data_IF_724910712998
#
_entry.id   IF_724910712998
#
_cell.length_a   1.000
_cell.length_b   1.000
_cell.length_c   1.000
_cell.angle_alpha   90.00
_cell.angle_beta   90.00
_cell.angle_gamma   90.00
#
_symmetry.space_group_name_H-M   'P 1'
#
loop_
_entity.id
_entity.type
_entity.pdbx_description
1 polymer ?
#
# COMPACT_ATOMS: atom_id res chain seq x y z
N UNK A 1 -18.51 5.41 -2.04
CA UNK A 1 -19.86 5.23 -1.26
C UNK A 1 -19.65 5.13 0.54
N UNK A 2 -18.48 4.50 0.56
CA UNK A 2 -18.12 4.51 2.57
C UNK A 2 -17.91 5.39 2.64
N UNK A 3 -17.14 6.45 2.30
CA UNK A 3 -16.32 7.79 2.58
C UNK A 3 -17.86 8.96 3.04
N UNK A 4 -18.71 8.68 2.43
CA UNK A 4 -20.49 9.23 2.59
C UNK A 4 -21.13 8.96 3.09
N UNK A 5 -20.97 7.72 3.57
CA UNK A 5 -21.83 6.87 4.19
C UNK A 5 -22.27 7.06 5.96
N UNK A 6 -22.92 6.50 6.32
CA UNK A 6 -23.53 6.67 7.68
C UNK A 6 -23.81 5.24 8.39
N UNK A 7 -23.54 5.24 9.79
CA UNK A 7 -23.60 4.22 10.81
C UNK A 7 -24.30 4.43 12.06
N UNK A 8 -25.78 4.07 12.12
CA UNK A 8 -25.57 4.93 13.45
C UNK A 8 -25.91 6.05 13.93
N UNK A 9 -26.22 6.77 12.86
CA UNK A 9 -25.97 8.09 12.82
C UNK A 9 -24.47 9.11 12.83
N UNK A 10 -23.92 8.14 12.95
CA UNK A 10 -22.14 9.13 12.63
C UNK A 10 -21.64 8.63 11.14
N UNK A 11 -21.22 9.52 10.86
CA UNK A 11 -20.14 9.32 9.97
C UNK A 11 -19.27 7.51 9.78
N UNK A 12 -18.98 7.24 8.85
CA UNK A 12 -18.65 5.90 8.43
C UNK A 12 -17.22 5.93 9.34
N UNK A 13 -15.84 6.68 9.12
CA UNK A 13 -14.79 6.50 9.56
C UNK A 13 -14.80 6.89 11.14
N UNK A 14 -15.89 8.16 11.47
CA UNK A 14 -16.14 8.19 13.32
C UNK A 14 -16.73 7.12 13.88
N UNK A 15 -17.87 6.23 13.06
CA UNK A 15 -18.25 4.91 13.57
C UNK A 15 -17.05 3.94 13.81
N UNK A 16 -16.26 3.73 12.71
CA UNK A 16 -15.42 2.87 12.52
C UNK A 16 -14.48 3.28 13.93
N UNK A 17 -13.87 4.17 14.50
CA UNK A 17 -12.96 4.69 15.25
C UNK A 17 -13.63 4.92 16.62
N UNK A 18 -14.81 4.96 17.00
CA UNK A 18 -15.32 5.80 18.12
C UNK A 18 -16.12 4.36 18.76
N UNK A 19 -16.61 3.79 17.65
CA UNK A 19 -17.41 2.81 18.36
C UNK A 19 -17.19 1.41 18.34
N UNK A 20 -15.96 1.07 16.84
CA UNK A 20 -15.28 0.26 16.35
C UNK A 20 -14.03 -0.12 16.94
N UNK A 21 -13.11 0.56 17.50
CA UNK A 21 -12.04 0.75 17.49
C UNK A 21 -11.18 0.58 16.69
N UNK A 22 -11.80 0.54 15.69
CA UNK A 22 -10.92 0.40 14.14
C UNK A 22 -10.39 1.39 13.21
N UNK A 23 -8.84 1.67 12.69
CA UNK A 23 -8.70 2.54 11.78
C UNK A 23 -9.06 2.60 10.90
N UNK A 24 -9.50 3.55 10.78
CA UNK A 24 -10.56 3.69 9.27
C UNK A 24 -9.49 4.66 7.95
N UNK A 25 -9.32 3.45 6.36
CA UNK A 25 -8.43 3.65 5.63
C UNK A 25 -9.41 3.83 4.49
N UNK A 26 -9.23 4.74 3.70
CA UNK A 26 -9.64 5.01 2.22
C UNK A 26 -8.54 4.11 1.38
N UNK A 27 -9.67 3.25 0.54
CA UNK A 27 -8.89 2.87 -0.91
C UNK A 27 -9.39 3.91 -1.77
N UNK A 28 -8.15 4.41 -2.29
CA UNK A 28 -8.11 5.28 -3.26
C UNK A 28 -7.65 5.08 -4.78
N UNK A 29 -7.48 3.97 -4.90
CA UNK A 29 -7.22 3.55 -6.64
C UNK A 29 -8.54 3.17 -7.22
N UNK A 30 -8.52 3.52 -8.67
CA UNK A 30 -9.35 3.18 -9.56
C UNK A 30 -9.52 1.74 -10.16
N UNK A 31 -8.91 0.59 -10.06
CA UNK A 31 -8.21 -0.06 -10.32
C UNK A 31 -6.65 -0.27 -11.39
N UNK A 32 -6.28 -1.32 -12.14
CA UNK A 32 -5.08 -1.45 -12.49
C UNK A 32 -5.56 -1.03 -13.97
N UNK A 33 -4.51 -0.71 -14.52
CA UNK A 33 -4.11 -1.12 -16.12
C UNK A 33 -3.83 -1.81 -16.79
N UNK A 34 -3.75 -2.17 -17.94
CA UNK A 34 -3.27 -3.18 -18.68
C UNK A 34 -2.61 -3.70 -18.31
N UNK A 35 -1.59 -5.09 -17.87
CA UNK A 35 -0.74 -5.75 -18.02
C UNK A 35 0.56 -5.17 -18.96
N UNK A 36 1.78 -4.49 -18.83
CA UNK A 36 2.79 -4.10 -19.61
C UNK A 36 4.12 -4.84 -19.00
N UNK A 37 4.82 -5.50 -19.56
CA UNK A 37 5.67 -5.95 -18.89
C UNK A 37 6.14 -6.82 -17.80
N UNK A 38 4.79 -7.20 -17.49
CA UNK A 38 5.00 -8.11 -16.25
C UNK A 38 4.68 -7.41 -15.14
N UNK A 39 3.84 -6.26 -15.30
CA UNK A 39 2.95 -5.31 -13.97
C UNK A 39 2.48 -4.51 -14.46
N UNK A 40 1.23 -4.62 -13.66
CA UNK A 40 0.12 -3.31 -13.38
C UNK A 40 0.22 -2.08 -13.00
N UNK A 41 0.20 -1.00 -13.67
CA UNK A 41 0.30 -0.03 -12.10
C UNK A 41 -1.40 0.62 -12.37
N UNK A 42 -1.09 1.41 -11.02
CA UNK A 42 -2.98 1.97 -11.02
C UNK A 42 -3.31 2.80 -12.50
N UNK A 43 -4.43 3.07 -12.57
CA UNK A 43 -5.34 3.70 -13.49
C UNK A 43 -5.29 5.36 -12.37
N UNK A 44 -5.15 5.98 -13.54
CA UNK A 44 -5.01 7.78 -12.94
C UNK A 44 -6.27 7.76 -11.90
N UNK A 45 -6.00 8.97 -11.19
CA UNK A 45 -6.65 8.80 -9.93
C UNK A 45 -7.36 10.52 -10.07
N UNK A 46 -8.23 10.96 -11.02
CA UNK A 46 -8.98 12.34 -10.89
C UNK A 46 -9.65 12.71 -9.91
N UNK A 47 -9.54 13.90 -9.61
CA UNK A 47 -8.95 14.56 -8.32
C UNK A 47 -8.97 13.94 -6.68
N UNK A 48 -7.53 13.77 -7.23
CA UNK A 48 -7.04 13.18 -6.13
C UNK A 48 -7.41 14.30 -4.47
N UNK A 49 -6.72 15.27 -5.04
CA UNK A 49 -6.89 16.69 -4.14
C UNK A 49 -8.09 16.90 -3.00
N UNK A 50 -9.13 16.73 -4.19
CA UNK A 50 -10.12 16.56 -3.11
C UNK A 50 -10.71 15.57 -2.40
N UNK A 51 -10.38 14.67 -3.25
CA UNK A 51 -10.43 13.37 -2.53
C UNK A 51 -10.08 12.94 -1.08
N UNK A 52 -8.94 13.62 -1.04
CA UNK A 52 -8.00 13.01 0.49
C UNK A 52 -7.91 14.66 1.29
N UNK A 53 -8.89 15.35 0.99
CA UNK A 53 -9.01 16.73 1.34
C UNK A 53 -10.39 16.48 2.30
N UNK A 54 -11.47 15.95 1.59
CA UNK A 54 -12.34 15.08 1.86
C UNK A 54 -12.15 13.89 2.35
N UNK A 55 -11.84 13.09 2.71
CA UNK A 55 -11.08 11.82 3.97
C UNK A 55 -10.65 12.39 4.73
N UNK A 56 -9.69 13.44 4.76
CA UNK A 56 -9.10 14.15 6.00
C UNK A 56 -10.17 14.79 7.00
N UNK A 57 -11.18 15.32 6.48
CA UNK A 57 -12.26 16.19 6.59
C UNK A 57 -12.98 15.10 7.75
N UNK A 58 -13.44 13.56 6.95
CA UNK A 58 -14.21 12.98 7.82
C UNK A 58 -13.58 12.23 8.85
N UNK A 59 -12.50 12.62 9.38
CA UNK A 59 -11.34 11.64 10.73
C UNK A 59 -10.77 10.15 9.69
N UNK A 60 -10.67 9.72 8.26
CA UNK A 60 -10.46 8.81 7.57
C UNK A 60 -8.35 9.74 8.37
N UNK A 61 -8.25 7.78 8.51
CA UNK A 61 -6.51 8.16 9.29
C UNK A 61 -5.48 8.08 7.92
N UNK A 62 -6.15 7.15 6.93
CA UNK A 62 -4.97 6.93 5.87
C UNK A 62 -5.69 6.47 4.42
N UNK A 63 -4.73 6.02 3.19
CA UNK A 63 -5.03 5.66 2.13
C UNK A 63 -4.65 4.03 1.84
N UNK A 64 -5.16 3.43 1.03
CA UNK A 64 -4.34 2.37 0.49
C UNK A 64 -4.50 2.00 -1.33
N UNK A 65 -3.43 1.64 -1.69
CA UNK A 65 -3.52 2.06 -3.43
C UNK A 65 -2.81 0.59 -3.73
N UNK A 66 -3.26 0.10 -4.77
CA UNK A 66 -2.20 -1.49 -4.99
C UNK A 66 -2.07 -0.98 -6.53
N UNK A 67 -1.10 -1.41 -6.78
CA UNK A 67 -0.15 -2.46 -7.86
C UNK A 67 0.21 -3.52 -8.01
N UNK A 68 0.25 -4.59 -9.25
CA UNK A 68 0.67 -5.73 -9.24
C UNK A 68 2.05 -6.11 -10.01
N UNK A 69 2.81 -7.06 -9.22
CA UNK A 69 4.00 -7.11 -10.01
C UNK A 69 3.98 -9.18 -10.73
N UNK A 70 4.13 -9.17 -11.34
CA UNK A 70 4.04 -11.07 -11.98
C UNK A 70 5.25 -11.24 -12.39
N UNK A 71 6.04 -9.80 -13.01
CA UNK A 71 7.45 -10.86 -13.33
C UNK A 71 8.87 -9.98 -12.93
N UNK A 72 9.72 -10.63 -13.22
CA UNK A 72 11.39 -10.48 -12.65
C UNK A 72 11.40 -8.91 -13.88
N UNK A 73 10.97 -7.56 -13.81
CA UNK A 73 11.29 -6.50 -14.93
C UNK A 73 11.85 -5.70 -14.13
N UNK A 74 13.06 -5.20 -13.80
CA UNK A 74 13.67 -4.12 -13.16
C UNK A 74 12.69 -2.90 -13.08
N UNK A 75 12.75 -2.56 -14.36
CA UNK A 75 12.44 -1.39 -15.06
C UNK A 75 10.47 -1.25 -14.63
N UNK A 76 10.22 -2.20 -15.08
CA UNK A 76 8.35 -2.45 -14.63
C UNK A 76 8.22 -1.98 -12.59
N UNK A 77 9.35 -2.82 -12.29
CA UNK A 77 9.33 -3.05 -10.63
C UNK A 77 9.75 -1.42 -10.25
N UNK A 78 10.56 -0.53 -10.74
CA UNK A 78 11.17 0.63 -10.72
C UNK A 78 9.33 1.95 -11.00
N UNK A 79 8.73 1.52 -12.31
CA UNK A 79 7.84 2.30 -12.50
C UNK A 79 6.67 2.17 -11.66
N UNK A 80 6.37 0.72 -10.98
CA UNK A 80 5.20 0.48 -9.90
C UNK A 80 5.89 1.49 -8.43
N UNK A 81 6.95 1.14 -7.90
CA UNK A 81 7.36 1.93 -7.01
C UNK A 81 7.25 3.62 -7.15
N UNK A 82 7.56 4.12 -8.27
CA UNK A 82 7.75 5.22 -8.50
C UNK A 82 6.22 6.09 -8.66
N UNK A 83 5.60 5.05 -9.10
CA UNK A 83 3.76 5.72 -8.77
C UNK A 83 3.38 5.65 -7.51
N UNK A 84 3.69 4.55 -6.80
CA UNK A 84 3.37 4.16 -5.33
C UNK A 84 3.66 5.44 -4.33
N UNK A 85 5.29 5.49 -4.59
CA UNK A 85 5.53 6.59 -3.96
C UNK A 85 5.83 8.04 -4.30
N UNK A 86 5.34 8.41 -5.36
CA UNK A 86 4.62 9.99 -5.86
C UNK A 86 3.32 10.14 -5.48
N UNK A 87 2.35 8.81 -5.21
CA UNK A 87 1.18 9.25 -4.78
C UNK A 87 1.20 9.34 -3.25
N UNK A 88 2.35 8.21 -2.31
CA UNK A 88 2.37 8.18 -1.32
C UNK A 88 2.37 9.78 -0.74
N UNK A 89 3.56 10.66 -1.53
CA UNK A 89 4.22 11.99 -0.86
C UNK A 89 2.60 13.31 -1.39
N UNK A 90 1.86 12.84 -2.21
CA UNK A 90 0.35 13.42 -1.85
C UNK A 90 -0.35 13.03 -0.67
N UNK A 91 -0.49 11.97 -0.56
CA UNK A 91 -0.96 10.99 0.88
C UNK A 91 -0.80 12.19 2.02
N UNK A 92 0.44 11.79 2.38
CA UNK A 92 1.27 12.68 3.42
C UNK A 92 1.38 14.01 3.62
N UNK A 93 1.07 15.02 2.51
CA UNK A 93 1.11 16.14 2.03
C UNK A 93 -0.49 16.90 2.08
N UNK A 94 -1.32 15.99 2.18
CA UNK A 94 -3.01 16.03 2.90
C UNK A 94 -2.75 15.78 4.09
N UNK A 95 -1.35 15.29 5.18
CA UNK A 95 -1.92 15.01 6.63
C UNK A 95 -2.71 13.31 6.45
N UNK A 96 -2.20 12.85 5.62
CA UNK A 96 -2.64 11.68 5.60
C UNK A 96 -1.68 10.19 5.84
N UNK A 97 -1.95 8.78 5.82
CA UNK A 97 -0.87 8.03 6.12
C UNK A 97 -1.34 7.13 4.90
N UNK A 98 0.08 6.83 4.51
CA UNK A 98 -0.73 5.69 3.16
C UNK A 98 0.39 4.24 3.41
N UNK A 99 -0.96 3.66 2.35
CA UNK A 99 -0.26 1.97 2.67
C UNK A 99 -0.16 2.00 1.43
N UNK A 100 1.28 1.63 1.12
CA UNK A 100 2.45 1.79 -0.34
C UNK A 100 2.23 -0.14 -0.73
N UNK A 101 1.04 -0.44 -1.61
CA UNK A 101 1.17 -2.05 -1.69
C UNK A 101 1.64 -2.80 -3.65
N UNK A 102 2.86 -2.81 -3.57
CA UNK A 102 2.92 -3.47 -4.78
C UNK A 102 3.09 -4.76 -4.25
N UNK A 103 1.92 -4.93 -5.00
CA UNK A 103 2.08 -6.73 -4.33
C UNK A 103 2.79 -7.66 -5.28
N UNK A 104 3.46 -8.24 -5.28
CA UNK A 104 3.77 -9.57 -5.83
C UNK A 104 2.87 -10.85 -5.97
N UNK A 105 2.81 -11.31 -7.50
CA UNK A 105 2.32 -12.42 -7.67
C UNK A 105 2.45 -13.91 -6.99
N UNK A 106 1.94 -14.21 -5.79
CA UNK A 106 2.27 -15.58 -5.48
C UNK A 106 2.75 -16.65 -6.76
N UNK A 107 2.05 -17.15 -7.74
CA UNK A 107 2.52 -17.28 -9.06
C UNK A 107 3.38 -16.72 -9.67
N UNK A 108 4.20 -15.67 -9.46
CA UNK A 108 5.16 -15.16 -10.34
C UNK A 108 6.21 -16.71 -10.31
N UNK A 109 6.74 -16.54 -11.39
CA UNK A 109 7.93 -18.01 -11.54
C UNK A 109 9.21 -17.52 -11.09
N UNK A 110 10.14 -16.14 -10.60
CA UNK A 110 11.09 -15.51 -10.26
C UNK A 110 10.48 -14.65 -8.94
N UNK A 111 9.38 -15.12 -8.15
CA UNK A 111 8.79 -14.20 -7.23
C UNK A 111 10.05 -13.83 -6.20
N UNK A 112 11.40 -14.81 -5.51
CA UNK A 112 12.08 -14.15 -4.70
C UNK A 112 13.34 -13.16 -5.53
N UNK A 113 13.51 -13.48 -6.61
CA UNK A 113 14.08 -12.25 -7.08
C UNK A 113 13.62 -11.03 -7.63
N UNK A 114 11.76 -11.35 -7.61
CA UNK A 114 11.25 -10.11 -7.66
C UNK A 114 11.38 -9.27 -6.21
N UNK A 115 11.27 -9.95 -5.53
CA UNK A 115 11.03 -9.57 -3.84
C UNK A 115 12.42 -8.43 -3.37
N UNK A 116 14.16 -9.17 -3.78
CA UNK A 116 14.45 -8.84 -3.96
C UNK A 116 14.84 -7.57 -4.33
N UNK A 117 14.44 -7.70 -5.74
CA UNK A 117 14.69 -6.27 -6.15
C UNK A 117 13.57 -5.03 -5.49
N UNK A 118 11.98 -5.60 -5.15
CA UNK A 118 11.36 -4.74 -4.51
C UNK A 118 11.80 -4.03 -3.02
N UNK A 119 12.80 -4.86 -2.41
CA UNK A 119 12.96 -4.68 -0.99
C UNK A 119 14.28 -3.38 -1.19
N UNK A 120 14.83 -3.73 -1.94
CA UNK A 120 15.94 -2.74 -2.67
C UNK A 120 15.32 -1.36 -2.74
N UNK A 121 14.59 -1.67 -4.27
CA UNK A 121 13.59 -0.29 -4.79
C UNK A 121 12.72 0.26 -3.67
N UNK A 122 12.61 -0.19 -2.52
CA UNK A 122 11.62 0.38 -1.57
C UNK A 122 12.28 1.26 -0.66
N UNK A 123 13.39 0.20 -0.30
CA UNK A 123 14.70 1.10 0.64
C UNK A 123 15.09 2.56 0.53
N UNK A 124 15.47 2.19 -1.27
CA UNK A 124 16.31 3.78 -1.66
C UNK A 124 15.05 4.92 -1.70
N UNK A 125 13.48 4.06 -1.60
CA UNK A 125 12.56 5.71 -1.46
C UNK A 125 12.03 5.79 -0.59
N UNK A 126 12.30 4.98 0.23
CA UNK A 126 11.96 5.53 1.98
C UNK A 126 12.85 6.37 2.88
N UNK A 127 14.35 6.22 2.07
CA UNK A 127 15.43 7.32 2.11
C UNK A 127 15.20 8.54 2.20
N UNK A 128 13.84 8.80 1.36
CA UNK A 128 13.77 10.26 0.86
C UNK A 128 12.82 10.34 1.89
N UNK A 129 11.97 9.67 2.28
CA UNK A 129 10.09 10.36 3.22
C UNK A 129 11.22 10.36 5.04
N UNK A 130 10.46 11.64 5.31
CA UNK A 130 10.92 12.10 6.53
C UNK A 130 10.31 11.43 7.65
N UNK A 131 10.89 10.73 8.61
CA UNK A 131 10.20 10.00 9.69
C UNK A 131 9.49 10.08 10.61
N UNK A 132 9.28 11.54 10.62
CA UNK A 132 8.07 12.04 11.21
C UNK A 132 6.91 12.02 10.32
N UNK A 133 6.80 11.82 9.08
CA UNK A 133 5.82 11.72 8.22
C UNK A 133 5.37 9.99 7.61
N UNK A 134 6.00 9.00 8.75
CA UNK A 134 6.71 7.73 7.87
C UNK A 134 4.86 7.07 6.70
N UNK A 135 5.10 6.03 6.12
CA UNK A 135 4.01 5.47 5.61
C UNK A 135 4.25 3.71 6.15
N UNK A 136 3.24 3.25 6.01
CA UNK A 136 2.67 1.88 5.82
C UNK A 136 3.11 1.35 4.67
N UNK A 137 3.70 0.35 5.18
CA UNK A 137 4.02 -1.18 3.72
C UNK A 137 2.82 -2.10 3.71
N UNK A 138 2.22 -2.28 2.50
CA UNK A 138 1.50 -4.02 2.92
C UNK A 138 2.29 -4.95 1.45
N UNK A 139 3.13 -5.88 2.27
CA UNK A 139 3.37 -6.75 0.99
C UNK A 139 3.22 -8.26 0.99
N UNK A 140 3.12 -8.68 0.01
CA UNK A 140 3.21 -10.22 -0.04
C UNK A 140 3.89 -10.67 0.77
N UNK A 141 3.66 -11.72 1.11
CA UNK A 141 4.08 -12.68 2.23
C UNK A 141 5.52 -12.86 1.62
N UNK A 142 6.59 -13.26 2.11
CA UNK A 142 7.89 -13.18 1.17
C UNK A 142 8.33 -14.48 1.16
N UNK A 143 9.41 -14.97 0.45
CA UNK A 143 9.34 -16.40 0.22
C UNK A 143 10.65 -16.93 0.79
N UNK A 144 10.96 -16.14 1.50
CA UNK A 144 12.30 -16.16 2.81
C UNK A 144 11.66 -15.70 3.93
N UNK A 145 11.77 -16.78 4.89
CA UNK A 145 10.85 -15.68 6.35
C UNK A 145 12.01 -14.78 6.55
N UNK A 146 11.19 -13.40 7.12
CA UNK A 146 12.09 -12.32 7.71
C UNK A 146 12.66 -11.53 6.98
N UNK A 147 12.82 -11.89 5.59
CA UNK A 147 13.39 -11.43 4.28
C UNK A 147 13.08 -9.98 4.63
N UNK A 148 12.10 -9.64 4.98
CA UNK A 148 11.43 -8.22 4.58
C UNK A 148 11.79 -7.35 6.32
N UNK A 149 12.84 -7.65 7.08
CA UNK A 149 13.25 -7.29 8.17
C UNK A 149 13.23 -5.97 8.17
N UNK A 150 14.64 -5.73 7.56
CA UNK A 150 14.73 -4.12 7.25
C UNK A 150 13.55 -3.27 7.25
N UNK A 151 12.95 -3.67 6.10
CA UNK A 151 11.74 -3.01 5.85
C UNK A 151 10.59 -2.04 7.28
N UNK A 152 10.73 -3.77 8.14
CA UNK A 152 9.98 -3.70 9.55
C UNK A 152 10.80 -2.55 10.11
N UNK A 153 11.99 -2.51 10.30
CA UNK A 153 12.63 -1.87 11.43
C UNK A 153 13.28 -0.12 10.73
N UNK A 154 12.51 -0.26 9.54
CA UNK A 154 13.52 1.41 8.84
C UNK A 154 12.54 2.64 9.73
N UNK A 155 13.30 3.51 10.37
CA UNK A 155 12.40 4.96 10.63
C UNK A 155 11.41 5.22 10.11
N UNK A 156 11.59 5.33 8.27
CA UNK A 156 10.15 6.02 7.86
C UNK A 156 8.95 5.33 7.79
N UNK A 157 8.91 3.65 8.18
CA UNK A 157 8.42 2.99 7.88
C UNK A 157 6.78 2.68 9.46
N UNK A 158 5.42 3.00 9.35
CA UNK A 158 5.15 2.98 10.80
C UNK A 158 4.76 1.70 10.91
N UNK A 159 4.07 1.15 9.90
CA UNK A 159 3.64 -1.13 10.20
C UNK A 159 4.15 -1.67 8.26
N UNK A 160 4.51 -2.45 8.75
CA UNK A 160 3.92 -3.71 7.63
C UNK A 160 3.07 -4.44 7.89
N UNK A 161 1.92 -4.71 6.85
CA UNK A 161 1.01 -5.02 6.65
C UNK A 161 1.61 -6.38 5.80
N UNK A 162 1.19 -7.55 6.22
CA UNK A 162 0.84 -9.05 5.62
C UNK A 162 0.04 -9.12 4.37
N UNK A 163 0.24 -9.17 3.05
CA UNK A 163 -0.98 -9.53 2.28
C UNK A 163 -1.01 -11.09 1.70
N UNK A 164 -1.71 -11.54 1.70
CA UNK A 164 -1.72 -13.56 1.47
C UNK A 164 -1.12 -13.85 0.45
N UNK A 165 -1.99 -12.51 -0.70
CA UNK A 165 -1.78 -12.92 -2.22
C UNK A 165 -2.36 -14.01 -2.94
N UNK A 166 -3.35 -14.37 -2.06
CA UNK A 166 -4.07 -16.03 -2.45
C UNK A 166 -4.06 -17.05 -2.38
N UNK A 167 -2.68 -17.09 -0.73
CA UNK A 167 -1.95 -18.50 -0.26
C UNK A 167 -2.99 -18.38 0.90
N UNK A 168 -3.59 -19.74 0.75
CA UNK A 168 -4.50 -20.42 1.67
C UNK A 168 -4.35 -19.95 3.03
N UNK A 169 -5.19 -19.98 4.20
CA UNK A 169 -5.06 -19.62 5.51
C UNK A 169 -4.03 -20.14 6.15
N UNK A 170 -3.95 -21.59 5.83
CA UNK A 170 -2.75 -22.35 6.69
C UNK A 170 -1.87 -22.30 6.01
N UNK A 171 -1.61 -22.14 4.92
CA UNK A 171 -0.15 -21.70 4.23
C UNK A 171 0.46 -20.35 4.44
N UNK A 172 -0.55 -19.43 4.44
CA UNK A 172 -0.20 -17.78 5.16
C UNK A 172 0.22 -17.54 6.25
N UNK A 173 -0.26 -18.83 7.42
CA UNK A 173 0.04 -19.27 8.88
C UNK A 173 1.48 -19.91 9.12
N UNK A 174 2.03 -20.18 7.98
CA UNK A 174 3.16 -21.28 8.07
C UNK A 174 4.22 -20.28 7.61
N UNK A 175 4.45 -19.04 7.09
CA UNK A 175 4.73 -18.01 6.75
C UNK A 175 5.19 -17.45 7.94
#
# INVERSE_FOLDING_TARGET
RTLDGSFAGKEAARYLWEDKRVVPFLKIDKGLEAEDGGVQLMKPIPGLEELLAKAKAKGVFGTKERSVIKANNPAGIAAVLDQQFELARKVLAAGLVPIVEPEVDIKAPDKAAIEAELKRGILQRLDTIDPATPVMLKLTLPSVDGFFRELVDHPAVLKVVALSGGYSRDDANAK
#
